data_IF_940219333728
#
_entry.id   IF_940219333728
#
_cell.length_a   1.000
_cell.length_b   1.000
_cell.length_c   1.000
_cell.angle_alpha   90.00
_cell.angle_beta   90.00
_cell.angle_gamma   90.00
#
_symmetry.space_group_name_H-M   'P 1'
#
loop_
_entity.id
_entity.type
_entity.pdbx_description
1 polymer ?
#
# COMPACT_ATOMS: atom_id res chain seq x y z
N UNK A 1 6.57 -1.46 15.42
CA UNK A 1 6.02 -2.02 14.30
C UNK A 1 5.40 -0.50 13.60
N UNK A 2 5.13 -0.62 12.36
CA UNK A 2 4.31 0.02 11.35
C UNK A 2 3.52 -0.70 10.28
N UNK A 3 2.45 0.17 10.32
CA UNK A 3 1.69 -0.22 9.32
C UNK A 3 1.85 0.38 7.63
N UNK A 4 2.17 -0.05 6.57
CA UNK A 4 2.39 -0.03 5.32
C UNK A 4 0.50 -0.53 4.33
N UNK A 5 0.25 0.33 3.49
CA UNK A 5 -1.03 0.58 2.81
C UNK A 5 -0.04 0.63 1.17
N UNK A 6 0.06 -0.48 0.85
CA UNK A 6 0.28 -0.46 -0.92
C UNK A 6 -0.65 -0.44 -1.94
N UNK A 7 -0.76 0.79 -2.60
CA UNK A 7 -1.21 0.67 -3.99
C UNK A 7 -0.76 0.09 -4.62
N UNK A 8 -1.52 -0.98 -5.86
CA UNK A 8 -0.83 -1.88 -6.77
C UNK A 8 -0.71 -1.34 -7.93
N UNK A 9 -1.72 -0.16 -8.61
CA UNK A 9 -1.29 -0.28 -10.03
C UNK A 9 -0.27 0.53 -10.58
N UNK A 10 0.79 0.50 -11.27
CA UNK A 10 2.07 0.83 -11.30
C UNK A 10 2.71 0.91 -10.25
N UNK A 11 2.34 0.46 -8.93
CA UNK A 11 2.99 0.54 -7.37
C UNK A 11 3.72 -0.75 -7.46
N UNK A 12 3.48 -2.28 -7.46
CA UNK A 12 3.74 -3.59 -7.61
C UNK A 12 4.34 -4.01 -8.87
N UNK A 13 5.33 -4.76 -8.80
CA UNK A 13 5.39 -5.86 -9.70
C UNK A 13 4.48 -5.91 -10.56
N UNK A 14 3.33 -6.85 -9.85
CA UNK A 14 2.42 -7.77 -10.67
C UNK A 14 1.45 -6.79 -11.58
N UNK A 15 1.55 -5.01 -11.40
CA UNK A 15 0.84 -4.08 -12.51
C UNK A 15 1.87 -3.17 -12.82
N UNK A 16 2.85 -3.16 -13.21
CA UNK A 16 3.65 -2.50 -13.73
C UNK A 16 4.85 -1.82 -13.07
N UNK A 17 4.28 -1.74 -11.80
CA UNK A 17 5.21 -0.80 -10.46
C UNK A 17 6.67 -1.80 -10.46
N UNK A 18 7.73 -0.84 -9.47
CA UNK A 18 8.87 -1.20 -9.64
C UNK A 18 8.78 -2.21 -8.10
N UNK A 19 7.53 -1.87 -7.20
CA UNK A 19 7.79 -2.66 -5.81
C UNK A 19 7.69 -4.14 -5.93
N UNK A 20 8.50 -5.12 -5.48
CA UNK A 20 8.02 -6.41 -5.25
C UNK A 20 8.08 -7.13 -4.61
N UNK A 21 6.57 -8.12 -4.68
CA UNK A 21 6.17 -8.91 -3.56
C UNK A 21 7.27 -9.81 -2.16
N UNK A 22 8.21 -9.78 -2.98
CA UNK A 22 9.28 -10.19 -1.72
C UNK A 22 9.36 -9.33 -0.86
N UNK A 23 9.45 -7.69 -1.04
CA UNK A 23 10.25 -6.57 -0.44
C UNK A 23 8.91 -6.32 0.63
N UNK A 24 7.33 -6.68 0.01
CA UNK A 24 6.32 -6.27 0.95
C UNK A 24 6.58 -7.87 2.12
N UNK A 25 7.05 -9.17 1.63
CA UNK A 25 7.11 -10.00 2.17
C UNK A 25 7.98 -9.95 3.91
N UNK A 26 9.25 -9.24 3.27
CA UNK A 26 10.34 -9.22 4.27
C UNK A 26 9.66 -7.86 5.21
N UNK A 27 9.00 -6.77 4.74
CA UNK A 27 8.43 -6.13 5.55
C UNK A 27 7.17 -6.73 6.92
N UNK A 28 6.30 -7.90 6.04
CA UNK A 28 5.89 -8.74 6.94
C UNK A 28 6.55 -9.24 8.24
N UNK A 29 7.36 -10.43 7.74
CA UNK A 29 8.31 -11.13 8.34
C UNK A 29 9.21 -10.26 9.34
N UNK A 30 9.08 -8.80 9.01
CA UNK A 30 9.75 -8.11 10.13
C UNK A 30 8.89 -7.92 11.27
N UNK A 31 7.70 -8.25 11.15
CA UNK A 31 6.44 -7.87 12.05
C UNK A 31 6.11 -6.61 11.86
N UNK A 32 6.30 -5.88 10.86
CA UNK A 32 4.85 -4.64 10.16
C UNK A 32 4.02 -5.18 9.45
N UNK A 33 2.46 -4.78 10.08
CA UNK A 33 1.30 -4.72 9.19
C UNK A 33 1.45 -4.05 7.63
N UNK A 34 1.59 -5.42 6.69
CA UNK A 34 1.70 -4.84 4.98
C UNK A 34 0.45 -5.78 4.30
N UNK A 35 -0.49 -4.41 3.94
CA UNK A 35 -1.70 -4.64 3.23
C UNK A 35 -1.83 -3.84 1.99
N UNK A 36 -2.95 -3.85 1.21
CA UNK A 36 -3.26 -3.02 0.11
C UNK A 36 -3.92 -1.72 0.62
N UNK A 37 -4.44 -0.91 -0.32
CA UNK A 37 -4.56 0.37 -0.84
C UNK A 37 -5.01 0.39 -2.02
N UNK A 38 -5.56 0.11 -3.03
CA UNK A 38 -5.76 -0.12 -4.50
C UNK A 38 -6.50 -1.13 -5.22
N UNK A 39 -5.67 -1.66 -6.08
CA UNK A 39 -6.73 -2.92 -7.27
C UNK A 39 -6.34 -3.92 -6.48
N UNK A 40 -6.94 -4.09 -5.10
CA UNK A 40 -6.92 -5.39 -4.76
C UNK A 40 -7.56 -6.80 -5.34
N UNK A 41 -8.73 -6.49 -6.34
CA UNK A 41 -9.24 -7.46 -7.16
C UNK A 41 -7.92 -7.94 -8.05
N UNK A 42 -7.25 -7.84 -8.85
CA UNK A 42 -5.85 -7.88 -9.58
C UNK A 42 -4.89 -8.57 -8.60
N UNK A 43 -4.73 -8.03 -7.31
CA UNK A 43 -3.60 -8.79 -6.41
C UNK A 43 -4.70 -9.83 -6.06
N UNK A 44 -5.32 -10.34 -5.48
CA UNK A 44 -6.11 -11.94 -5.26
C UNK A 44 -6.64 -12.24 -5.90
N UNK A 45 -6.45 -11.85 -7.28
CA UNK A 45 -6.71 -13.24 -8.65
C UNK A 45 -5.08 -13.85 -9.16
N UNK A 46 -4.04 -12.83 -8.88
CA UNK A 46 -2.61 -12.99 -9.68
C UNK A 46 -1.60 -13.86 -8.82
N UNK A 47 -1.92 -13.17 -7.67
CA UNK A 47 -0.23 -13.33 -6.29
C UNK A 47 -1.69 -14.96 -5.61
N UNK A 48 -0.03 -16.02 -5.80
CA UNK A 48 -1.18 -17.19 -5.07
C UNK A 48 -1.16 -17.01 -3.67
N UNK A 49 -1.88 -17.95 -3.07
CA UNK A 49 -1.71 -17.46 -0.95
C UNK A 49 -1.70 -16.27 -0.68
N UNK A 50 -2.29 -15.04 -1.31
CA UNK A 50 -2.00 -14.30 -1.32
C UNK A 50 -2.62 -13.43 0.05
N UNK A 51 -3.22 -14.22 1.05
CA UNK A 51 -3.81 -14.04 2.66
C UNK A 51 -2.72 -14.34 3.57
N UNK A 52 -1.52 -14.87 2.85
CA UNK A 52 -0.59 -15.23 3.70
C UNK A 52 0.19 -13.77 3.80
N UNK A 53 0.22 -13.06 2.73
CA UNK A 53 1.66 -12.45 1.71
C UNK A 53 0.96 -10.84 2.59
N UNK A 54 -0.94 -10.49 3.23
CA UNK A 54 -0.81 -9.32 3.60
C UNK A 54 -2.02 -9.55 4.51
N UNK A 55 -1.54 -8.41 5.88
CA UNK A 55 -2.70 -8.62 6.42
C UNK A 55 -4.25 -7.87 6.37
N UNK A 56 -4.40 -6.86 5.15
CA UNK A 56 -5.98 -6.74 5.07
C UNK A 56 -5.75 -6.17 3.38
N UNK A 57 -6.71 -5.98 3.01
CA UNK A 57 -6.88 -5.91 1.48
C UNK A 57 -7.88 -4.66 1.18
N UNK A 58 -7.96 -3.81 0.50
CA UNK A 58 -9.05 -2.65 0.61
C UNK A 58 -8.69 -1.63 -0.71
N UNK A 59 -9.27 -0.65 -1.07
CA UNK A 59 -10.51 -0.21 -0.23
C UNK A 59 -11.68 -0.91 -0.51
N UNK A 60 -12.73 -1.55 0.16
CA UNK A 60 -13.80 -2.15 -1.11
C UNK A 60 -15.09 -0.92 -0.53
N UNK A 61 -15.73 -0.41 -1.72
CA UNK A 61 -16.75 0.55 -2.10
C UNK A 61 -16.20 1.86 -1.09
N UNK A 62 -14.67 1.84 -0.14
CA UNK A 62 -14.48 3.18 -0.10
C UNK A 62 -13.51 3.95 -1.00
N UNK A 63 -13.31 5.15 -0.43
CA UNK A 63 -12.45 6.11 -0.98
C UNK A 63 -10.89 5.54 -0.47
N UNK A 64 -9.65 5.78 -1.57
CA UNK A 64 -8.77 5.45 -0.78
C UNK A 64 -8.15 6.34 0.73
N UNK A 65 -8.43 7.78 0.58
CA UNK A 65 -8.83 8.79 2.20
C UNK A 65 -9.11 7.80 3.07
N UNK A 66 -10.62 7.79 2.89
CA UNK A 66 -11.58 6.87 3.89
C UNK A 66 -10.85 5.79 4.80
N UNK A 67 -10.79 4.52 3.64
CA UNK A 67 -10.03 3.59 3.90
C UNK A 67 -8.82 3.79 4.92
N UNK A 68 -8.14 4.42 4.28
CA UNK A 68 -6.63 5.06 5.38
C UNK A 68 -6.96 5.32 6.87
N UNK A 69 -7.89 6.26 7.29
CA UNK A 69 -8.71 6.85 8.18
C UNK A 69 -9.15 5.60 9.10
N UNK A 70 -9.50 4.79 8.36
CA UNK A 70 -10.60 3.72 9.05
C UNK A 70 -9.27 2.82 9.70
N UNK A 71 -8.36 2.67 8.76
CA UNK A 71 -7.39 1.64 9.26
C UNK A 71 -6.58 2.40 10.29
N UNK A 72 -6.07 3.78 10.22
CA UNK A 72 -5.40 4.26 11.27
C UNK A 72 -6.18 4.65 12.55
N UNK A 73 -7.59 4.69 12.58
CA UNK A 73 -8.55 4.98 13.70
C UNK A 73 -8.54 2.99 14.28
N UNK A 74 -8.60 2.61 13.69
CA UNK A 74 -8.49 0.69 14.36
C UNK A 74 -7.86 0.18 14.31
N UNK A 75 -7.13 0.53 13.96
CA UNK A 75 -5.43 -0.62 13.95
C UNK A 75 -4.25 -0.04 14.70
N UNK A 76 -3.62 -0.72 15.61
CA UNK A 76 -2.93 0.00 15.80
C UNK A 76 -1.16 0.13 15.41
N UNK A 77 -0.32 1.26 15.07
CA UNK A 77 0.65 1.19 14.64
C UNK A 77 1.27 2.34 15.46
N UNK A 78 3.16 2.23 15.12
CA UNK A 78 3.30 3.20 15.71
C UNK A 78 3.66 4.30 14.99
N UNK A 79 3.65 4.31 13.56
CA UNK A 79 3.72 4.85 12.22
C UNK A 79 2.39 4.62 10.85
N UNK A 80 1.90 5.39 10.43
CA UNK A 80 1.81 4.70 8.95
C UNK A 80 1.91 4.91 8.13
N UNK A 81 2.21 4.29 6.64
CA UNK A 81 2.77 4.59 5.42
C UNK A 81 2.05 4.17 4.46
N UNK A 82 2.01 4.95 3.27
CA UNK A 82 1.27 4.67 2.05
C UNK A 82 2.31 4.84 1.33
N UNK A 83 2.23 3.60 0.56
CA UNK A 83 3.41 3.86 -0.57
C UNK A 83 2.53 3.24 -1.76
N UNK A 84 2.68 4.61 -2.77
CA UNK A 84 2.02 4.16 -4.41
C UNK A 84 2.61 5.38 -5.48
N UNK A 85 1.76 5.34 -5.87
CA UNK A 85 2.67 6.14 -7.31
C UNK A 85 2.21 7.57 -7.19
N UNK A 86 3.01 8.58 -7.35
CA UNK A 86 2.69 10.00 -7.42
C UNK A 86 2.25 10.40 -9.00
N UNK A 87 1.49 10.50 -9.63
CA UNK A 87 1.39 10.32 -11.39
C UNK A 87 1.66 11.72 -11.94
N UNK A 88 3.08 11.85 -12.64
CA UNK A 88 2.83 13.42 -13.28
C UNK A 88 2.09 13.07 -14.65
N UNK A 89 1.43 11.88 -14.50
CA UNK A 89 0.72 11.51 -15.87
C UNK A 89 -1.35 11.95 -15.67
N UNK A 90 -2.11 12.49 -16.02
CA UNK A 90 -3.08 12.72 -16.19
C UNK A 90 -4.16 11.34 -16.02
N UNK A 91 -5.02 10.81 -14.87
CA UNK A 91 -5.31 9.96 -14.61
C UNK A 91 -5.46 8.53 -13.54
N UNK A 92 -4.38 9.06 -12.85
CA UNK A 92 -3.87 7.59 -12.11
C UNK A 92 -4.20 8.53 -10.55
N UNK A 93 -4.53 7.83 -9.57
CA UNK A 93 -4.98 7.88 -8.33
C UNK A 93 -3.84 8.81 -7.64
N UNK A 94 -4.51 9.89 -6.91
CA UNK A 94 -3.84 10.64 -5.91
C UNK A 94 -3.42 10.27 -4.55
N UNK A 95 -2.26 8.90 -4.57
CA UNK A 95 -1.74 8.85 -3.32
C UNK A 95 -1.26 9.58 -2.34
N UNK A 96 -0.67 10.45 -2.62
CA UNK A 96 -0.08 11.77 -2.24
C UNK A 96 -1.20 12.25 -0.95
N UNK A 97 -2.01 12.97 -1.73
CA UNK A 97 -3.29 13.57 -1.18
C UNK A 97 -3.87 12.81 -0.45
N UNK A 98 -4.14 11.53 -0.67
CA UNK A 98 -4.67 10.14 0.22
C UNK A 98 -4.13 9.80 1.45
N UNK A 99 -2.97 9.36 1.26
CA UNK A 99 -1.89 9.63 2.17
C UNK A 99 -1.61 10.89 3.66
N UNK A 100 -1.86 12.15 3.36
CA UNK A 100 -1.70 13.23 3.40
C UNK A 100 -2.85 13.66 4.89
N UNK A 101 -4.31 13.45 3.75
CA UNK A 101 -5.47 13.86 4.71
C UNK A 101 -5.85 12.47 5.53
N UNK A 102 -5.47 11.03 5.57
CA UNK A 102 -5.44 10.30 6.43
C UNK A 102 -4.62 10.16 7.69
N UNK A 103 -3.21 11.15 7.56
CA UNK A 103 -2.20 11.07 8.37
C UNK A 103 -0.87 10.19 8.37
N UNK A 104 -1.23 9.53 6.98
CA UNK A 104 0.10 8.76 6.66
C UNK A 104 0.80 9.21 6.20
N UNK A 105 2.22 8.90 6.33
CA UNK A 105 3.67 9.16 5.74
C UNK A 105 3.39 8.74 4.01
N UNK A 106 3.42 9.55 3.28
CA UNK A 106 3.54 8.82 1.60
C UNK A 106 5.05 8.70 1.47
N UNK A 107 5.37 7.50 0.55
CA UNK A 107 6.71 7.10 0.83
C UNK A 107 5.95 6.72 -1.48
N UNK A 108 6.89 7.26 -2.47
CA UNK A 108 6.74 6.97 -4.21
C UNK A 108 7.36 5.23 -4.09
N UNK A 109 6.80 4.94 -4.47
CA UNK A 109 7.06 3.37 -5.36
C UNK A 109 8.25 3.26 -5.64
N UNK A 110 9.46 4.17 -6.41
CA UNK A 110 10.42 3.86 -6.85
C UNK A 110 11.80 4.27 -5.62
N UNK A 111 11.14 4.97 -4.61
CA UNK A 111 12.23 5.54 -3.62
C UNK A 111 11.47 4.45 -2.32
N UNK A 112 10.99 3.50 -2.13
CA UNK A 112 10.46 2.24 -1.97
C UNK A 112 11.31 1.08 -2.35
N UNK A 113 11.41 1.02 -3.59
CA UNK A 113 12.31 0.39 -4.00
C UNK A 113 13.76 0.20 -4.03
N UNK A 114 14.01 1.56 -3.90
CA UNK A 114 15.45 2.02 -3.63
C UNK A 114 15.95 1.93 -1.98
N UNK A 115 15.02 1.46 -1.22
CA UNK A 115 15.00 0.93 0.30
C UNK A 115 14.29 2.26 1.06
N UNK A 116 14.18 3.05 0.63
CA UNK A 116 12.98 4.13 1.63
C UNK A 116 12.08 3.56 2.54
N UNK A 117 11.81 3.50 3.97
CA UNK A 117 11.12 2.59 4.61
C UNK A 117 10.23 3.33 6.26
#
# INVERSE_FOLDING_TARGET
MRLYAFDVDDTLEISNGPVRLADMQALRTSGHIVGLCGNWGLFTRFVPNWHDRVSFIGPMRLTKTDYLIELRTYVYAESYVMVGNDPRIFGASDDATAAREAGFRFIREFEFADGVC
#
